data_IF_779611978226
#
_entry.id   IF_779611978226
#
_cell.length_a   1.000
_cell.length_b   1.000
_cell.length_c   1.000
_cell.angle_alpha   90.00
_cell.angle_beta   90.00
_cell.angle_gamma   90.00
#
_symmetry.space_group_name_H-M   'P 1'
#
loop_
_entity.id
_entity.type
_entity.pdbx_description
1 polymer ?
#
# COMPACT_ATOMS: atom_id res chain seq x y z
N UNK A 1 -25.85 -9.64 -1.91
CA UNK A 1 -24.37 -9.37 -1.78
C UNK A 1 -23.91 -8.65 -0.54
N UNK A 2 -23.58 -8.91 0.31
CA UNK A 2 -22.79 -8.55 1.37
C UNK A 2 -21.39 -7.71 0.92
N UNK A 3 -21.45 -6.51 1.09
CA UNK A 3 -19.87 -5.82 0.48
C UNK A 3 -19.18 -5.81 1.64
N UNK A 4 -17.84 -6.44 1.73
CA UNK A 4 -16.87 -6.05 2.46
C UNK A 4 -16.35 -5.15 2.63
N UNK A 5 -15.88 -4.48 3.67
CA UNK A 5 -15.14 -3.53 3.67
C UNK A 5 -13.29 -3.86 3.74
N UNK A 6 -12.18 -2.90 3.56
CA UNK A 6 -11.26 -3.10 3.01
C UNK A 6 -10.51 -3.46 4.12
N UNK A 7 -10.72 -3.84 5.59
CA UNK A 7 -10.65 -4.64 6.94
C UNK A 7 -10.66 -5.56 6.46
N UNK A 8 -11.79 -6.39 6.32
CA UNK A 8 -12.29 -7.72 6.09
C UNK A 8 -11.75 -8.47 4.89
N UNK A 9 -11.67 -7.66 3.92
CA UNK A 9 -11.05 -7.82 2.50
C UNK A 9 -9.46 -8.44 3.00
N UNK A 10 -8.34 -7.26 3.41
CA UNK A 10 -6.77 -7.63 4.35
C UNK A 10 -6.80 -9.08 4.74
N UNK A 11 -8.06 -8.64 6.14
CA UNK A 11 -7.80 -9.99 6.93
C UNK A 11 -8.21 -11.55 5.84
N UNK A 12 -8.92 -11.72 4.82
CA UNK A 12 -8.71 -12.30 4.34
C UNK A 12 -7.83 -13.03 3.26
N UNK A 13 -7.33 -11.86 2.67
CA UNK A 13 -5.96 -12.00 1.34
C UNK A 13 -5.01 -12.77 2.77
N UNK A 14 -5.12 -12.12 3.92
CA UNK A 14 -3.62 -12.01 4.92
C UNK A 14 -3.54 -13.74 5.39
N UNK A 15 -5.23 -13.82 5.47
CA UNK A 15 -5.39 -15.83 5.86
C UNK A 15 -5.49 -16.66 4.66
N UNK A 16 -5.19 -16.22 3.52
CA UNK A 16 -5.06 -17.06 2.64
C UNK A 16 -3.50 -17.43 1.88
N UNK A 17 -2.93 -16.25 2.41
CA UNK A 17 -1.50 -16.10 2.25
C UNK A 17 -0.68 -16.40 2.96
N UNK A 18 -1.09 -16.98 4.25
CA UNK A 18 -0.24 -18.11 5.43
C UNK A 18 0.57 -17.02 6.32
N UNK A 19 0.03 -15.58 6.08
CA UNK A 19 0.59 -14.91 7.33
C UNK A 19 -0.31 -15.03 8.44
N UNK A 20 0.98 -16.27 8.94
CA UNK A 20 -0.44 -16.14 10.45
C UNK A 20 -0.21 -15.56 11.70
N UNK A 21 0.91 -14.10 11.95
CA UNK A 21 0.79 -12.89 12.64
C UNK A 21 1.13 -11.85 11.85
N UNK A 22 0.00 -11.30 10.55
CA UNK A 22 0.10 -10.00 9.90
C UNK A 22 -0.45 -9.14 11.21
N UNK A 23 0.75 -8.19 11.10
CA UNK A 23 0.56 -6.75 11.67
C UNK A 23 0.63 -5.81 10.19
N UNK A 24 -0.67 -5.11 10.34
CA UNK A 24 -0.63 -3.92 9.31
C UNK A 24 0.41 -2.80 9.91
N UNK A 25 1.41 -2.82 8.61
CA UNK A 25 2.66 -2.08 9.13
C UNK A 25 2.69 -1.21 7.72
N UNK A 26 2.98 0.15 7.71
CA UNK A 26 3.34 1.23 6.62
C UNK A 26 3.68 0.50 5.07
N UNK A 27 4.87 -0.54 5.85
CA UNK A 27 6.00 -1.14 4.17
C UNK A 27 5.83 -2.54 4.98
N UNK A 28 6.33 -3.32 4.36
CA UNK A 28 6.33 -5.08 4.35
C UNK A 28 7.91 -5.36 4.22
N UNK A 29 8.20 -6.30 4.83
CA UNK A 29 9.96 -6.42 4.94
C UNK A 29 10.30 -7.29 5.31
N UNK A 30 11.14 -8.44 4.75
CA UNK A 30 11.24 -9.25 4.60
C UNK A 30 12.58 -9.75 4.24
N UNK A 31 13.21 -11.03 4.49
CA UNK A 31 14.85 -11.39 4.20
C UNK A 31 14.86 -12.25 2.83
N UNK A 32 15.78 -12.19 2.30
CA UNK A 32 16.20 -12.82 1.04
C UNK A 32 18.07 -13.44 1.45
N UNK A 33 18.24 -14.31 1.73
CA UNK A 33 19.52 -14.88 2.41
C UNK A 33 19.91 -13.70 3.30
N UNK A 34 21.09 -12.76 3.43
CA UNK A 34 21.69 -11.87 4.41
C UNK A 34 20.92 -10.35 3.85
N UNK A 35 20.50 -10.07 3.04
CA UNK A 35 19.66 -8.71 2.27
C UNK A 35 18.01 -8.66 3.10
N UNK A 36 18.01 -7.56 3.67
CA UNK A 36 16.75 -6.73 4.04
C UNK A 36 15.97 -6.02 3.16
N UNK A 37 15.12 -6.71 2.94
CA UNK A 37 14.24 -5.49 1.32
C UNK A 37 13.01 -5.41 2.15
N UNK A 38 12.55 -3.96 2.14
CA UNK A 38 11.61 -3.52 2.29
C UNK A 38 10.63 -3.15 1.16
N UNK A 39 9.24 -3.56 0.62
CA UNK A 39 8.39 -3.14 -0.31
C UNK A 39 7.56 -2.36 0.31
N UNK A 40 6.86 -1.48 -0.45
CA UNK A 40 5.52 -0.84 -0.77
C UNK A 40 4.76 -1.33 -1.89
N UNK A 41 3.45 -0.88 -2.29
CA UNK A 41 2.68 -0.58 -3.04
C UNK A 41 1.70 0.42 -2.60
N UNK A 42 1.39 1.26 -3.40
CA UNK A 42 0.05 2.23 -3.23
C UNK A 42 -0.27 2.58 -4.63
N UNK A 43 -1.57 2.51 -4.63
CA UNK A 43 -2.04 3.20 -6.09
C UNK A 43 -3.05 4.25 -6.12
N UNK A 44 -3.13 5.06 -7.26
CA UNK A 44 -3.27 6.32 -7.68
C UNK A 44 -4.76 6.33 -8.76
N UNK A 45 -5.52 6.57 -8.24
CA UNK A 45 -7.08 6.54 -8.93
C UNK A 45 -7.09 7.66 -9.37
N UNK A 46 -7.35 8.26 -10.56
CA UNK A 46 -7.61 9.75 -10.98
C UNK A 46 -9.43 10.59 -10.37
N UNK A 47 -10.70 9.21 -10.02
CA UNK A 47 -11.50 9.30 -9.89
C UNK A 47 -11.91 9.95 -8.01
N UNK A 48 -10.54 9.14 -7.51
CA UNK A 48 -10.54 9.28 -5.91
C UNK A 48 -9.12 10.29 -5.69
N UNK A 49 -8.63 9.94 -6.39
CA UNK A 49 -7.16 10.61 -5.67
C UNK A 49 -6.53 11.75 -6.77
N UNK A 50 -7.28 12.37 -7.43
CA UNK A 50 -6.94 13.35 -8.61
C UNK A 50 -8.02 14.64 -8.39
N UNK A 51 -7.96 15.62 -7.75
CA UNK A 51 -9.01 16.83 -7.13
C UNK A 51 -8.92 17.37 -8.73
N UNK A 52 -10.25 18.36 -8.93
CA UNK A 52 -9.98 18.99 -9.62
C UNK A 52 -8.80 19.61 -10.01
N UNK A 53 -8.42 19.94 -11.49
CA UNK A 53 -7.19 21.04 -11.98
C UNK A 53 -5.97 20.59 -11.32
N UNK A 54 -5.63 19.42 -11.15
CA UNK A 54 -4.48 19.02 -10.56
C UNK A 54 -3.96 18.47 -11.83
N UNK A 55 -2.57 19.16 -12.53
CA UNK A 55 -1.65 18.44 -13.52
C UNK A 55 -1.28 17.11 -13.20
N UNK A 56 -1.14 16.43 -14.56
CA UNK A 56 -0.63 14.99 -14.67
C UNK A 56 1.07 14.98 -14.19
N UNK A 57 1.64 16.29 -13.73
CA UNK A 57 2.98 16.41 -13.32
C UNK A 57 2.51 16.42 -11.94
N UNK A 58 1.74 16.54 -11.46
CA UNK A 58 1.67 16.99 -9.56
C UNK A 58 0.49 15.40 -9.34
N UNK A 59 0.13 14.74 -9.95
CA UNK A 59 -0.10 13.62 -9.92
C UNK A 59 0.85 12.39 -9.80
N UNK A 60 1.70 12.58 -11.10
CA UNK A 60 2.99 11.54 -11.09
C UNK A 60 3.99 12.09 -10.20
N UNK A 61 4.31 12.95 -9.16
CA UNK A 61 4.78 13.37 -8.11
C UNK A 61 4.04 12.85 -7.25
N UNK A 62 2.98 12.95 -6.67
CA UNK A 62 2.16 12.51 -5.80
C UNK A 62 2.14 10.79 -5.85
N UNK A 63 1.67 10.20 -7.13
CA UNK A 63 2.16 8.51 -6.92
C UNK A 63 3.41 7.82 -6.36
N UNK A 64 4.31 8.86 -6.36
CA UNK A 64 5.75 8.36 -6.10
C UNK A 64 5.91 9.16 -4.53
N UNK A 65 5.68 10.13 -4.20
CA UNK A 65 5.79 10.93 -2.83
C UNK A 65 4.87 9.76 -1.88
N UNK A 66 3.56 9.36 -2.14
CA UNK A 66 3.11 8.33 -1.45
C UNK A 66 3.44 6.91 -0.81
N UNK A 67 4.31 6.52 -2.22
CA UNK A 67 4.68 5.11 -1.34
C UNK A 67 6.64 5.44 -0.88
N UNK A 68 6.57 6.53 -0.76
CA UNK A 68 8.38 7.02 0.00
C UNK A 68 7.91 7.44 1.11
N UNK A 69 6.63 8.62 1.17
CA UNK A 69 6.25 8.11 2.60
C UNK A 69 6.32 7.48 3.83
N UNK A 70 5.73 6.28 3.37
CA UNK A 70 5.33 5.13 3.94
C UNK A 70 6.40 4.35 4.27
N UNK A 71 7.38 4.51 3.09
CA UNK A 71 8.64 3.79 3.80
C UNK A 71 9.63 4.93 4.94
N UNK A 72 8.93 6.62 4.94
CA UNK A 72 9.78 7.51 5.89
C UNK A 72 9.30 7.18 7.72
N UNK A 73 8.00 6.69 7.11
CA UNK A 73 7.22 6.51 8.35
C UNK A 73 7.43 5.10 9.38
N UNK A 74 8.67 4.48 8.82
CA UNK A 74 9.01 3.15 9.14
C UNK A 74 10.62 3.28 9.57
#
# INVERSE_FOLDING_TARGET
MTILDESAIIKILQKKLGSKKFVSEDVEVFKVGKTKIIVKVDTFVEGTDMPPKMKISDAARKSIVACVSDFAAK
#
